data_IF_146901780987
#
_entry.id   IF_146901780987
#
_cell.length_a   1.000
_cell.length_b   1.000
_cell.length_c   1.000
_cell.angle_alpha   90.00
_cell.angle_beta   90.00
_cell.angle_gamma   90.00
#
_symmetry.space_group_name_H-M   'P 1'
#
loop_
_entity.id
_entity.type
_entity.pdbx_description
1 polymer ?
#
# COMPACT_ATOMS: atom_id res chain seq x y z
N UNK A 1 19.94 4.10 -8.00
CA UNK A 1 18.72 3.26 -7.49
C UNK A 1 18.29 3.33 -6.34
N UNK A 2 18.04 3.63 -5.55
CA UNK A 2 17.65 3.55 -3.81
C UNK A 2 16.97 2.11 -3.65
N UNK A 3 17.08 1.09 -2.85
CA UNK A 3 16.36 -0.26 -2.67
C UNK A 3 16.11 0.13 -1.19
N UNK A 4 15.14 -0.16 -0.59
CA UNK A 4 15.21 0.14 0.74
C UNK A 4 14.43 -1.22 0.93
N UNK A 5 14.83 -2.27 2.06
CA UNK A 5 14.39 -3.77 2.47
C UNK A 5 13.92 -3.22 3.75
N UNK A 6 12.84 -3.60 3.96
CA UNK A 6 12.04 -3.44 4.90
C UNK A 6 11.58 -4.87 5.78
N UNK A 7 12.35 -5.33 7.44
CA UNK A 7 12.47 -5.79 8.00
C UNK A 7 13.40 -7.11 7.65
N UNK A 8 14.77 -6.68 7.30
CA UNK A 8 15.16 -8.04 6.90
C UNK A 8 16.00 -9.54 7.58
N UNK A 9 15.35 -8.95 8.57
CA UNK A 9 15.55 -10.20 9.90
C UNK A 9 17.22 -10.47 9.75
N UNK A 10 17.58 -12.23 9.26
CA UNK A 10 18.79 -12.16 9.38
C UNK A 10 19.48 -12.36 7.58
N UNK A 11 19.00 -11.18 6.96
CA UNK A 11 19.42 -11.22 5.45
C UNK A 11 18.78 -12.20 4.56
N UNK A 12 17.75 -12.80 4.52
CA UNK A 12 17.13 -14.20 3.60
C UNK A 12 17.38 -13.22 2.26
N UNK A 13 16.48 -12.02 1.75
CA UNK A 13 16.45 -11.47 0.77
C UNK A 13 17.80 -10.43 0.58
N UNK A 14 18.28 -9.77 1.50
CA UNK A 14 19.80 -9.02 1.91
C UNK A 14 20.64 -9.41 0.61
N UNK A 15 20.97 -10.56 0.75
CA UNK A 15 21.90 -11.25 0.29
C UNK A 15 21.85 -11.31 -1.49
N UNK A 16 21.04 -11.23 -1.86
CA UNK A 16 20.06 -11.08 -3.54
C UNK A 16 20.08 -9.59 -3.66
N UNK A 17 19.61 -9.01 -2.46
CA UNK A 17 19.98 -7.42 -2.90
C UNK A 17 20.89 -6.76 -3.12
N UNK A 18 22.21 -7.24 -2.41
CA UNK A 18 23.74 -6.48 -2.52
C UNK A 18 23.93 -7.36 -4.12
N UNK A 19 23.93 -7.94 -4.42
CA UNK A 19 24.32 -8.54 -5.93
C UNK A 19 23.88 -7.78 -7.11
N UNK A 20 22.80 -7.05 -7.14
CA UNK A 20 22.20 -6.11 -7.56
C UNK A 20 22.77 -4.74 -7.78
N UNK A 21 23.37 -4.31 -9.05
CA UNK A 21 23.76 -2.78 -9.43
C UNK A 21 22.72 -1.56 -8.57
N UNK A 22 21.90 -2.04 -7.52
CA UNK A 22 21.25 -0.89 -6.70
C UNK A 22 22.25 -0.53 -5.62
N UNK A 23 21.56 0.26 -4.73
CA UNK A 23 22.12 0.61 -3.34
C UNK A 23 21.20 0.67 -2.25
N UNK A 24 21.53 -0.52 -1.69
CA UNK A 24 20.64 -1.29 -0.84
C UNK A 24 20.88 -0.71 0.51
N UNK A 25 19.31 -0.38 1.20
CA UNK A 25 19.36 -0.15 2.41
C UNK A 25 18.87 -1.18 2.99
N UNK A 26 18.46 -1.05 4.74
CA UNK A 26 17.71 -2.28 5.71
C UNK A 26 17.25 -0.93 6.44
N UNK A 27 15.55 -1.34 6.94
CA UNK A 27 14.90 -1.18 8.20
C UNK A 27 15.04 -1.78 8.99
N UNK A 28 15.28 -2.03 10.32
CA UNK A 28 15.12 -3.22 11.31
C UNK A 28 14.78 -2.44 12.48
N UNK A 29 13.73 -3.12 13.20
CA UNK A 29 13.47 -3.17 14.44
C UNK A 29 13.89 -3.65 15.50
N UNK A 30 14.56 -4.85 15.33
CA UNK A 30 15.38 -5.63 16.15
C UNK A 30 16.96 -5.34 16.14
N UNK A 31 17.45 -5.36 17.36
CA UNK A 31 18.73 -4.62 17.41
C UNK A 31 19.26 -6.01 16.90
N UNK A 32 19.25 -6.81 17.38
CA UNK A 32 20.10 -8.64 17.45
C UNK A 32 20.11 -8.72 15.75
N UNK A 33 19.19 -8.27 15.09
CA UNK A 33 18.66 -8.70 13.75
C UNK A 33 19.78 -7.49 13.11
N UNK A 34 20.29 -6.15 13.21
CA UNK A 34 20.60 -5.51 12.89
C UNK A 34 22.27 -5.57 12.94
N UNK A 35 22.62 -6.15 14.49
CA UNK A 35 24.26 -6.47 14.64
C UNK A 35 24.48 -7.99 13.66
N UNK A 36 23.96 -8.86 13.54
CA UNK A 36 23.56 -9.82 12.84
C UNK A 36 24.15 -9.43 10.94
N UNK A 37 23.28 -8.48 10.82
CA UNK A 37 23.58 -7.47 9.26
C UNK A 37 24.75 -7.03 9.29
N UNK A 38 24.83 -5.91 10.30
CA UNK A 38 26.52 -5.86 10.30
C UNK A 38 27.64 -6.38 10.38
N UNK A 39 27.56 -8.02 11.06
CA UNK A 39 28.75 -8.60 10.60
C UNK A 39 28.87 -9.51 9.49
N UNK A 40 27.98 -9.64 9.12
CA UNK A 40 27.44 -10.84 8.52
C UNK A 40 27.63 -9.98 6.60
N UNK A 41 27.63 -8.84 6.46
CA UNK A 41 27.16 -8.24 4.95
C UNK A 41 27.50 -6.45 5.40
N UNK A 42 29.15 -6.68 4.67
CA UNK A 42 30.14 -5.54 5.27
C UNK A 42 29.27 -4.08 3.70
N UNK A 43 28.69 -5.15 2.78
CA UNK A 43 28.16 -4.10 2.31
C UNK A 43 26.99 -3.12 2.37
N UNK A 44 26.44 -3.58 3.67
CA UNK A 44 25.84 -2.79 4.63
C UNK A 44 25.91 -1.68 5.44
N UNK A 45 27.42 -1.35 5.58
CA UNK A 45 28.09 -0.24 5.84
C UNK A 45 27.48 0.96 6.08
N UNK A 46 26.86 1.99 7.09
CA UNK A 46 26.08 2.65 7.33
C UNK A 46 24.65 3.12 6.33
N UNK A 47 24.31 1.63 5.63
CA UNK A 47 23.24 1.73 4.89
C UNK A 47 22.02 1.31 5.79
N UNK A 48 21.92 1.23 7.19
CA UNK A 48 21.01 0.68 8.22
C UNK A 48 20.12 1.70 9.29
N UNK A 49 19.24 1.18 9.18
CA UNK A 49 18.51 2.24 9.95
C UNK A 49 17.73 1.15 11.08
N UNK A 50 17.73 1.34 12.29
CA UNK A 50 17.53 1.10 13.35
C UNK A 50 16.11 1.78 14.28
N UNK A 51 15.20 1.09 13.83
CA UNK A 51 13.72 1.40 13.81
C UNK A 51 12.41 0.66 13.15
N UNK A 52 11.37 1.73 13.53
CA UNK A 52 9.99 1.20 13.24
C UNK A 52 10.02 2.11 11.48
N UNK A 53 10.03 1.38 10.48
CA UNK A 53 9.85 1.70 9.33
C UNK A 53 8.43 2.60 9.22
N UNK A 54 7.23 2.42 9.89
CA UNK A 54 5.84 3.28 9.70
C UNK A 54 6.34 4.79 10.57
N UNK A 55 7.78 5.25 11.44
CA UNK A 55 8.07 5.87 11.94
C UNK A 55 9.71 6.93 10.76
N UNK A 56 9.78 6.12 10.00
CA UNK A 56 11.15 6.91 9.43
C UNK A 56 10.12 8.08 8.24
N UNK A 57 10.65 8.67 8.25
CA UNK A 57 10.47 9.90 7.36
C UNK A 57 11.84 9.73 5.78
N UNK A 58 11.46 9.37 4.97
CA UNK A 58 11.87 8.33 3.85
C UNK A 58 12.85 10.11 3.21
N UNK A 59 12.50 11.15 3.11
CA UNK A 59 13.27 12.12 3.07
C UNK A 59 14.55 12.74 3.52
N UNK A 60 14.79 12.16 4.67
CA UNK A 60 15.56 12.59 5.62
C UNK A 60 16.52 11.03 5.18
N UNK A 61 16.35 10.78 4.42
CA UNK A 61 17.58 9.42 4.20
C UNK A 61 17.71 9.12 2.74
N UNK A 62 16.66 9.57 1.83
CA UNK A 62 16.65 9.38 0.18
C UNK A 62 16.67 10.87 -0.23
N UNK A 63 17.15 11.25 -1.18
CA UNK A 63 17.15 12.24 -2.00
C UNK A 63 16.38 12.26 -3.54
N UNK A 64 16.01 11.42 -3.50
CA UNK A 64 14.86 10.75 -4.70
C UNK A 64 14.25 9.51 -4.02
N UNK A 65 14.09 8.90 -5.16
CA UNK A 65 12.56 7.64 -5.45
C UNK A 65 13.68 6.58 -4.79
N UNK A 66 12.83 6.11 -3.78
CA UNK A 66 13.43 4.45 -2.94
C UNK A 66 12.60 3.48 -3.54
N UNK A 67 12.55 2.24 -3.91
CA UNK A 67 12.04 1.58 -3.99
C UNK A 67 11.87 0.15 -2.61
N UNK A 68 11.22 0.06 -2.13
CA UNK A 68 10.74 -0.91 -1.24
C UNK A 68 10.60 -1.90 -1.18
N UNK A 69 11.25 -3.00 -0.37
CA UNK A 69 10.83 -4.80 -0.75
C UNK A 69 10.74 -5.14 0.96
N UNK A 70 9.54 -6.14 1.04
CA UNK A 70 9.85 -6.65 2.42
C UNK A 70 9.83 -8.01 2.48
N UNK A 71 9.65 -8.83 3.58
CA UNK A 71 8.44 -9.96 4.18
C UNK A 71 7.97 -8.95 5.18
N UNK A 72 6.51 -8.74 5.02
CA UNK A 72 6.31 -8.20 6.15
C UNK A 72 5.52 -8.30 7.17
N UNK A 73 5.85 -8.09 8.46
CA UNK A 73 4.90 -8.35 9.64
C UNK A 73 3.53 -8.29 8.92
N UNK A 74 2.47 -9.85 9.47
CA UNK A 74 1.69 -9.37 9.40
C UNK A 74 0.00 -8.79 9.81
N UNK A 75 0.42 -8.53 11.44
CA UNK A 75 -0.55 -7.71 11.93
C UNK A 75 -0.16 -5.95 11.57
N UNK A 76 0.98 -5.60 10.84
CA UNK A 76 0.88 -4.34 10.24
C UNK A 76 0.49 -4.00 9.12
N UNK A 77 0.37 -5.26 7.92
CA UNK A 77 0.22 -4.96 6.93
C UNK A 77 -0.39 -3.56 6.08
N UNK A 78 -1.81 -3.44 6.84
CA UNK A 78 -2.53 -2.31 6.22
C UNK A 78 -1.88 -0.82 6.46
N UNK A 79 -0.79 -0.91 7.56
CA UNK A 79 -0.35 0.34 7.58
C UNK A 79 0.76 0.96 6.52
N UNK A 80 1.68 -0.86 7.02
CA UNK A 80 2.68 -0.69 5.48
C UNK A 80 1.85 -0.33 4.31
N UNK A 81 0.99 -0.89 3.83
CA UNK A 81 0.20 -0.08 2.52
C UNK A 81 -0.15 1.76 2.23
N UNK A 82 -0.59 1.67 3.94
CA UNK A 82 -1.17 3.01 4.08
C UNK A 82 0.45 4.40 3.99
N UNK A 83 1.22 3.68 4.62
CA UNK A 83 2.79 4.36 4.63
C UNK A 83 3.39 4.09 2.81
N UNK A 84 3.18 3.22 2.40
CA UNK A 84 3.52 3.29 0.77
C UNK A 84 2.69 3.99 0.11
N UNK A 85 1.20 4.24 0.12
CA UNK A 85 0.27 5.61 -0.54
C UNK A 85 0.85 6.92 -0.08
N UNK A 86 1.05 7.21 0.97
CA UNK A 86 1.54 8.56 1.63
C UNK A 86 2.53 9.29 0.99
N UNK A 87 3.72 8.04 0.90
CA UNK A 87 4.78 8.22 -0.06
C UNK A 87 5.35 8.06 -0.86
N UNK A 88 4.04 8.19 -1.99
CA UNK A 88 3.91 7.75 -3.57
C UNK A 88 4.55 8.61 -4.41
N UNK A 89 4.86 9.61 -3.83
CA UNK A 89 5.86 10.61 -4.92
C UNK A 89 7.04 9.97 -4.77
N UNK A 90 7.65 9.24 -3.82
CA UNK A 90 9.00 9.14 -3.29
C UNK A 90 8.91 7.36 -3.74
N UNK A 91 8.10 6.89 -3.41
CA UNK A 91 8.19 5.13 -3.32
C UNK A 91 7.44 5.03 -4.95
N UNK A 92 8.26 4.26 -6.23
CA UNK A 92 7.71 4.43 -7.69
C UNK A 92 7.28 2.51 -7.83
N UNK A 93 7.84 2.00 -6.75
CA UNK A 93 7.99 0.66 -7.00
C UNK A 93 7.68 -0.38 -5.07
N UNK A 94 6.58 -1.09 -4.94
CA UNK A 94 7.06 -1.80 -3.83
C UNK A 94 6.94 -3.01 -4.14
N UNK A 95 7.73 -4.36 -3.74
CA UNK A 95 7.48 -5.48 -3.75
C UNK A 95 7.31 -6.25 -2.10
N UNK A 96 6.27 -7.01 -1.97
CA UNK A 96 6.03 -7.09 -0.37
C UNK A 96 5.43 -8.48 -0.78
N UNK A 97 5.70 -9.25 0.81
CA UNK A 97 4.81 -10.44 1.14
C UNK A 97 4.03 -9.74 1.98
N UNK A 98 2.95 -10.33 2.15
CA UNK A 98 1.25 -10.26 3.42
C UNK A 98 1.14 -11.61 3.30
N UNK A 99 -0.14 -11.44 4.38
CA UNK A 99 -1.18 -12.33 4.46
C UNK A 99 -1.64 -12.55 2.60
N UNK A 100 -2.04 -13.99 2.65
CA UNK A 100 -2.73 -13.79 1.32
C UNK A 100 -4.15 -13.25 0.79
N UNK A 101 -5.13 -13.05 2.36
CA UNK A 101 -6.08 -12.35 2.56
C UNK A 101 -5.67 -10.97 2.13
N UNK A 102 -4.92 -10.34 2.60
CA UNK A 102 -4.45 -8.74 2.17
C UNK A 102 -4.04 -8.88 1.38
N UNK A 103 -2.97 -9.61 0.45
CA UNK A 103 -2.46 -9.56 -0.92
C UNK A 103 -3.92 -9.45 -1.69
N UNK A 104 -5.02 -10.73 -1.78
CA UNK A 104 -5.31 -10.70 -3.10
C UNK A 104 -6.86 -9.20 -2.53
N UNK A 105 -7.38 -8.98 -1.49
CA UNK A 105 -7.76 -7.63 -1.27
C UNK A 105 -6.90 -6.14 -1.92
N UNK A 106 -5.99 -6.13 -1.96
CA UNK A 106 -5.12 -5.06 -2.88
C UNK A 106 -5.04 -5.04 -3.80
N UNK A 107 -5.26 -6.50 -4.44
CA UNK A 107 -5.31 -6.66 -5.79
C UNK A 107 -6.80 -6.82 -6.25
N UNK A 108 -7.42 -6.92 -5.37
CA UNK A 108 -9.23 -7.15 -5.89
C UNK A 108 -9.68 -6.19 -6.95
N UNK A 109 -10.82 -6.71 -7.93
CA UNK A 109 -11.58 -5.68 -8.89
C UNK A 109 -12.69 -5.71 -8.25
N UNK A 110 -13.28 -4.65 -8.76
CA UNK A 110 -14.67 -4.11 -8.63
C UNK A 110 -15.43 -5.40 -8.73
N UNK A 111 -16.76 -5.30 -8.54
CA UNK A 111 -17.67 -6.39 -8.02
C UNK A 111 -17.23 -8.03 -7.64
N UNK A 112 -16.54 -8.14 -6.77
CA UNK A 112 -15.65 -9.36 -6.17
C UNK A 112 -15.48 -8.82 -4.81
N UNK A 113 -15.97 -9.83 -4.11
CA UNK A 113 -16.21 -9.83 -2.77
C UNK A 113 -15.14 -9.77 -1.80
N UNK A 114 -13.68 -9.73 -2.36
CA UNK A 114 -12.05 -8.94 -1.47
C UNK A 114 -11.93 -7.47 -2.41
N UNK A 115 -12.86 -7.09 -3.26
CA UNK A 115 -12.88 -5.27 -3.66
C UNK A 115 -13.30 -4.32 -2.25
N UNK A 116 -12.49 -4.03 -1.75
CA UNK A 116 -12.81 -2.88 -0.81
C UNK A 116 -11.82 -1.53 -0.89
N UNK A 117 -12.12 -0.99 0.90
CA UNK A 117 -11.22 0.33 0.98
C UNK A 117 -9.84 0.12 0.80
N UNK A 118 -8.99 -1.07 0.93
CA UNK A 118 -7.62 -1.25 0.46
C UNK A 118 -7.17 -1.29 -1.04
N UNK A 119 -8.13 -1.91 -1.41
CA UNK A 119 -8.32 -1.74 -3.49
C UNK A 119 -8.36 -0.52 -3.82
N UNK A 120 -9.26 -0.23 -3.41
CA UNK A 120 -9.44 1.25 -3.95
C UNK A 120 -8.07 1.92 -3.42
N UNK A 121 -7.99 2.26 -2.25
CA UNK A 121 -6.99 3.30 -1.74
C UNK A 121 -5.70 3.18 -2.46
N UNK A 122 -5.00 1.99 -2.56
CA UNK A 122 -4.04 1.54 -2.82
C UNK A 122 -3.57 1.36 -4.54
N UNK A 123 -4.78 1.07 -5.75
CA UNK A 123 -4.84 1.21 -6.88
C UNK A 123 -5.01 2.74 -7.48
N UNK A 124 -5.65 3.52 -6.37
CA UNK A 124 -5.14 4.95 -6.99
C UNK A 124 -4.45 5.23 -7.36
N UNK A 125 -3.02 5.05 -6.84
CA UNK A 125 -1.93 5.72 -6.89
C UNK A 125 -0.63 4.18 -7.47
N UNK A 126 -1.10 3.00 -7.51
CA UNK A 126 -0.28 2.05 -7.75
C UNK A 126 -1.46 0.96 -8.63
N UNK A 127 -0.57 0.62 -9.93
CA UNK A 127 -1.09 -1.08 -10.34
C UNK A 127 -0.42 -2.21 -9.58
N UNK A 128 -1.53 -2.63 -9.14
CA UNK A 128 -0.92 -3.63 -8.09
C UNK A 128 -1.54 -5.06 -9.48
N UNK A 129 0.03 -6.18 -8.56
CA UNK A 129 0.17 -7.36 -9.56
C UNK A 129 0.31 -8.62 -8.32
N UNK A 130 -0.72 -9.28 -8.25
CA UNK A 130 -0.46 -10.31 -7.79
C UNK A 130 0.60 -11.27 -7.86
N UNK A 131 1.82 -11.85 -7.75
CA UNK A 131 2.62 -12.59 -8.41
C UNK A 131 2.71 -14.14 -7.88
N UNK A 132 2.37 -14.69 -7.13
CA UNK A 132 2.09 -16.22 -6.35
C UNK A 132 2.14 -15.97 -4.62
N UNK A 133 1.35 -17.35 -4.17
CA UNK A 133 1.17 -17.67 -3.30
C UNK A 133 2.50 -18.23 -3.01
N UNK A 134 2.59 -17.99 -1.25
CA UNK A 134 3.61 -18.79 -0.58
C UNK A 134 3.11 -19.21 0.60
N UNK A 135 3.18 -20.75 0.51
CA UNK A 135 2.72 -21.74 1.31
C UNK A 135 2.92 -21.85 3.26
N UNK A 136 2.62 -22.16 3.74
CA UNK A 136 3.07 -21.90 5.39
C UNK A 136 4.17 -23.06 5.26
N UNK A 137 3.88 -23.53 4.89
CA UNK A 137 5.37 -24.77 5.13
C UNK A 137 6.66 -24.36 4.73
N UNK A 138 6.87 -23.26 3.97
CA UNK A 138 8.31 -23.15 3.59
C UNK A 138 8.43 -22.13 4.81
N UNK A 139 7.84 -21.88 6.03
CA UNK A 139 8.22 -20.82 7.26
C UNK A 139 8.63 -21.89 8.04
N UNK A 140 9.38 -21.33 8.78
CA UNK A 140 9.85 -21.97 10.49
C UNK A 140 10.19 -21.08 11.47
N UNK A 141 9.06 -20.80 12.76
CA UNK A 141 7.85 -21.73 12.64
C UNK A 141 6.95 -21.34 11.38
N UNK A 142 5.97 -22.31 11.03
CA UNK A 142 4.76 -21.83 10.16
C UNK A 142 3.61 -21.10 10.89
N UNK A 143 3.24 -20.05 9.83
CA UNK A 143 2.33 -19.06 10.40
C UNK A 143 1.08 -20.24 9.88
N UNK A 144 0.14 -19.48 10.53
CA UNK A 144 -1.50 -20.65 10.39
C UNK A 144 -2.12 -19.89 8.96
N UNK A 145 -1.54 -19.42 8.42
CA UNK A 145 -2.05 -18.83 7.42
C UNK A 145 -1.27 -18.67 5.97
N UNK A 146 -1.26 -18.79 4.81
CA UNK A 146 -0.82 -18.93 3.20
C UNK A 146 -0.26 -17.29 3.37
N UNK A 147 0.89 -16.97 2.87
CA UNK A 147 1.52 -15.75 2.33
C UNK A 147 0.97 -15.18 0.49
N UNK A 148 1.06 -13.78 0.64
CA UNK A 148 0.64 -13.79 -1.04
C UNK A 148 1.87 -12.58 -1.56
N UNK A 149 2.31 -12.86 -2.24
CA UNK A 149 4.09 -11.50 -2.91
C UNK A 149 2.88 -10.73 -4.17
N UNK A 150 2.74 -9.12 -3.77
CA UNK A 150 2.27 -8.44 -4.65
C UNK A 150 3.33 -7.74 -5.39
N UNK A 151 2.99 -7.10 -5.86
CA UNK A 151 4.06 -5.57 -6.66
C UNK A 151 2.85 -4.79 -6.58
N UNK A 152 3.82 -3.70 -6.41
CA UNK A 152 3.09 -2.00 -6.42
C UNK A 152 3.77 -1.41 -7.59
N UNK A 153 3.08 -0.41 -8.88
CA UNK A 153 4.01 -0.14 -9.67
C UNK A 153 3.43 1.17 -9.98
N UNK A 154 4.10 2.49 -9.21
CA UNK A 154 3.10 3.87 -9.35
C UNK A 154 2.57 3.88 -11.08
N UNK A 155 1.63 4.26 -10.79
CA UNK A 155 0.67 4.42 -12.09
C UNK A 155 -0.08 5.97 -11.79
N UNK A 156 0.64 7.05 -10.76
CA UNK A 156 0.27 8.14 -10.72
C UNK A 156 0.60 9.00 -9.92
N UNK A 157 1.75 9.78 -10.79
CA UNK A 157 3.08 10.25 -10.16
C UNK A 157 2.41 12.04 -9.49
N UNK A 158 1.59 12.31 -9.94
CA UNK A 158 1.05 13.77 -9.50
C UNK A 158 0.03 13.46 -8.36
N UNK A 159 -0.49 12.49 -8.38
CA UNK A 159 -1.47 12.30 -6.96
C UNK A 159 -2.94 12.45 -7.91
N UNK A 160 -3.76 12.50 -6.72
CA UNK A 160 -5.61 13.23 -7.33
C UNK A 160 -5.50 14.19 -7.38
N UNK A 161 -4.35 15.61 -7.44
CA UNK A 161 -4.85 16.70 -7.67
C UNK A 161 -5.14 17.33 -6.29
N UNK A 162 -4.91 17.14 -5.40
CA UNK A 162 -5.22 17.73 -3.87
C UNK A 162 -6.57 17.50 -3.47
N UNK A 163 -7.27 16.12 -3.90
CA UNK A 163 -8.05 15.32 -3.42
C UNK A 163 -8.37 14.77 -2.90
N UNK A 164 -7.15 14.19 -1.97
CA UNK A 164 -6.65 12.77 -1.03
C UNK A 164 -7.78 12.57 -0.25
N UNK A 165 -7.82 14.11 0.62
CA UNK A 165 -8.59 13.86 1.43
C UNK A 165 -10.30 13.56 1.63
N UNK A 166 -11.01 14.00 0.37
CA UNK A 166 -11.94 13.83 0.20
C UNK A 166 -12.11 12.24 -0.67
N UNK A 167 -11.40 12.20 -1.09
CA UNK A 167 -11.33 10.98 -1.80
C UNK A 167 -11.49 9.56 -0.71
N UNK A 168 -10.27 9.95 0.16
CA UNK A 168 -10.23 8.70 1.29
C UNK A 168 -11.51 8.73 1.99
N UNK A 169 -12.16 10.07 2.06
CA UNK A 169 -13.31 10.12 2.64
C UNK A 169 -15.16 9.80 2.02
N UNK A 170 -14.85 9.84 0.84
CA UNK A 170 -16.01 9.25 -0.03
C UNK A 170 -15.87 7.47 0.14
N UNK A 171 -14.41 6.81 -0.04
CA UNK A 171 -14.54 5.74 -0.27
C UNK A 171 -14.52 4.74 0.81
N UNK A 172 -13.97 5.53 2.17
CA UNK A 172 -14.57 4.65 3.40
C UNK A 172 -15.45 4.94 3.69
N UNK A 173 -16.15 6.22 3.81
CA UNK A 173 -17.51 6.09 4.25
C UNK A 173 -18.73 5.24 3.15
N UNK A 174 -18.12 5.24 2.34
CA UNK A 174 -19.27 4.13 1.09
C UNK A 174 -19.16 2.74 1.04
N UNK A 175 -17.84 2.18 1.41
CA UNK A 175 -17.61 0.68 1.90
C UNK A 175 -17.80 0.42 3.28
N UNK A 176 -17.70 1.86 4.29
CA UNK A 176 -18.53 1.17 5.70
C UNK A 176 -20.06 1.00 5.75
N UNK A 177 -20.78 1.53 4.57
CA UNK A 177 -22.28 0.49 4.37
C UNK A 177 -22.04 0.03 3.22
N UNK A 178 -21.57 -1.29 2.90
CA UNK A 178 -21.16 -2.05 1.70
C UNK A 178 -22.50 -2.37 1.24
N UNK A 179 -23.16 -2.62 1.60
CA UNK A 179 -24.67 -3.32 0.73
C UNK A 179 -25.66 -2.43 0.99
N UNK A 180 -25.53 -1.17 1.13
CA UNK A 180 -26.27 0.46 0.47
C UNK A 180 -25.83 0.88 -0.55
N UNK A 181 -26.82 1.66 -1.41
CA UNK A 181 -26.59 2.42 -2.51
C UNK A 181 -25.62 3.18 -2.04
N UNK A 182 -24.98 4.09 -2.55
CA UNK A 182 -23.93 5.22 -2.45
C UNK A 182 -24.63 6.48 -2.21
N UNK A 183 -25.96 6.30 -2.44
CA UNK A 183 -27.03 7.35 -2.09
C UNK A 183 -27.20 7.35 -0.73
N UNK A 184 -27.24 6.32 0.31
CA UNK A 184 -27.39 6.06 1.44
C UNK A 184 -26.54 5.71 2.13
N UNK A 185 -25.52 5.57 2.06
CA UNK A 185 -24.18 5.25 2.39
C UNK A 185 -23.37 6.37 2.68
N UNK A 186 -23.46 7.49 1.67
CA UNK A 186 -22.93 8.79 2.04
C UNK A 186 -23.74 10.09 2.25
N UNK A 187 -24.80 9.86 2.94
CA UNK A 187 -25.88 10.55 3.75
C UNK A 187 -25.06 11.54 5.14
N UNK A 188 -23.92 10.79 5.39
CA UNK A 188 -23.13 11.29 6.69
C UNK A 188 -22.13 12.73 6.06
N UNK A 189 -22.44 12.82 4.75
CA UNK A 189 -20.91 13.58 3.88
C UNK A 189 -21.81 14.77 3.33
N UNK A 190 -21.88 15.87 3.66
CA UNK A 190 -22.28 16.98 3.01
C UNK A 190 -22.09 16.79 1.50
N UNK A 191 -22.99 16.21 0.92
CA UNK A 191 -23.17 16.39 -0.80
C UNK A 191 -23.51 17.03 -1.57
N UNK A 192 -23.10 18.08 -2.47
CA UNK A 192 -23.57 19.02 -3.06
C UNK A 192 -24.82 18.58 -4.19
N UNK A 193 -25.55 19.44 -3.87
CA UNK A 193 -26.92 18.79 -4.58
C UNK A 193 -27.12 18.82 -5.91
N UNK A 194 -26.40 19.30 -6.35
CA UNK A 194 -26.03 18.73 -8.19
C UNK A 194 -25.66 17.22 -7.96
N UNK A 195 -25.28 16.67 -7.07
CA UNK A 195 -24.81 15.24 -7.73
C UNK A 195 -25.46 14.82 -6.57
N UNK A 196 -26.59 14.78 -6.06
CA UNK A 196 -27.73 13.91 -5.30
C UNK A 196 -28.47 12.83 -6.75
N UNK A 197 -28.53 13.29 -7.45
CA UNK A 197 -28.88 13.18 -8.89
C UNK A 197 -27.70 12.18 -9.58
N UNK A 198 -26.47 11.94 -9.16
CA UNK A 198 -25.54 11.75 -10.17
C UNK A 198 -25.82 9.44 -10.06
N UNK A 199 -25.18 9.47 -11.10
CA UNK A 199 -25.50 8.07 -11.47
C UNK A 199 -25.39 6.49 -10.31
N UNK A 200 -24.19 7.52 -9.91
CA UNK A 200 -23.37 6.89 -8.77
C UNK A 200 -24.21 6.53 -7.40
N UNK A 201 -25.24 7.57 -7.56
CA UNK A 201 -25.87 7.12 -5.80
C UNK A 201 -26.89 6.01 -6.06
N UNK A 202 -27.41 5.49 -6.99
CA UNK A 202 -28.14 4.18 -7.14
C UNK A 202 -26.94 2.96 -7.31
N UNK A 203 -25.98 3.02 -7.23
CA UNK A 203 -25.05 1.80 -7.49
C UNK A 203 -24.30 1.65 -5.64
N UNK A 204 -23.38 0.08 -5.68
CA UNK A 204 -22.87 0.04 -4.34
C UNK A 204 -21.54 0.91 -4.47
N UNK A 205 -20.83 0.92 -3.41
CA UNK A 205 -19.52 1.35 -3.35
C UNK A 205 -18.62 -0.05 -4.40
N UNK A 206 -18.71 -1.18 -3.89
CA UNK A 206 -18.17 -2.55 -4.47
C UNK A 206 -18.26 -2.63 -5.80
N UNK A 207 -19.33 -1.67 -6.78
CA UNK A 207 -19.42 -1.89 -8.23
C UNK A 207 -19.06 -0.82 -8.96
N UNK A 208 -18.37 0.37 -8.22
CA UNK A 208 -17.25 1.27 -8.99
C UNK A 208 -16.10 0.93 -8.83
N UNK A 209 -15.49 1.45 -9.84
CA UNK A 209 -14.07 1.29 -10.19
C UNK A 209 -13.00 2.28 -9.27
N UNK A 210 -11.88 2.08 -9.33
CA UNK A 210 -11.21 3.44 -8.93
C UNK A 210 -11.20 4.18 -9.87
N UNK A 211 -11.46 4.29 -10.83
CA UNK A 211 -11.45 5.74 -11.92
C UNK A 211 -12.60 6.25 -11.48
N UNK A 212 -14.12 5.77 -11.15
CA UNK A 212 -15.04 6.26 -11.11
C UNK A 212 -15.19 7.16 -9.57
N UNK A 213 -14.76 6.57 -8.25
CA UNK A 213 -14.22 7.09 -7.23
C UNK A 213 -13.63 8.97 -7.62
N UNK A 214 -12.58 8.36 -8.32
CA UNK A 214 -11.72 9.28 -8.68
C UNK A 214 -12.36 10.63 -9.40
N UNK A 215 -13.29 10.32 -10.28
CA UNK A 215 -13.95 11.34 -11.08
C UNK A 215 -15.06 12.05 -10.14
N UNK A 216 -15.49 11.06 -9.50
CA UNK A 216 -16.82 11.51 -8.53
C UNK A 216 -16.25 12.33 -7.65
N UNK A 217 -14.99 12.22 -7.20
CA UNK A 217 -14.53 13.32 -6.07
C UNK A 217 -14.04 14.42 -6.63
N UNK A 218 -13.44 14.58 -7.82
CA UNK A 218 -13.24 15.80 -8.36
C UNK A 218 -14.31 16.64 -8.86
N UNK A 219 -15.10 15.78 -8.86
CA UNK A 219 -16.56 16.87 -9.34
C UNK A 219 -17.65 17.51 -8.14
N UNK A 220 -17.33 16.30 -7.10
CA UNK A 220 -17.71 16.81 -5.98
C UNK A 220 -16.78 17.70 -5.44
N UNK A 221 -15.60 18.03 -5.11
CA UNK A 221 -14.69 19.65 -5.14
C UNK A 221 -14.99 20.55 -6.32
N UNK A 222 -15.36 20.26 -7.54
CA UNK A 222 -15.44 21.25 -8.26
C UNK A 222 -16.95 21.83 -7.84
N UNK A 223 -18.18 21.18 -7.77
CA UNK A 223 -19.35 21.75 -6.86
C UNK A 223 -19.23 22.34 -5.81
N UNK A 224 -18.51 22.45 -4.81
CA UNK A 224 -18.01 23.13 -3.98
C UNK A 224 -17.28 24.30 -3.55
N UNK A 225 -16.65 24.81 -5.14
CA UNK A 225 -16.06 25.79 -5.41
C UNK A 225 -17.03 26.92 -6.46
#
# INVERSE_FOLDING_TARGET
QYVLEVGPGTGVLTKYLLEKPTETYVAEIDTESIEYLKLHYQKLENKHFTGDFLKINLNDIFSGEVAIIGNFPYNISSQILFKIIENYQQIPEMVGMFQKEVAERTAAVPRTKDYGILSVLVQAYYDVKYLFTVHENVFNPPPKVKSGVIKLTRNRKEGLEGNEILFKQIVKTGFGQRRKKLSNALKSLDIPEVLKSHAFMDKRAEELSVEDFINFTQEWKAAKN
#
